data_IF_227127831883
#
_entry.id   IF_227127831883
#
_cell.length_a   1.000
_cell.length_b   1.000
_cell.length_c   1.000
_cell.angle_alpha   90.00
_cell.angle_beta   90.00
_cell.angle_gamma   90.00
#
_symmetry.space_group_name_H-M   'P 1'
#
loop_
_entity.id
_entity.type
_entity.pdbx_description
1 polymer ?
#
# COMPACT_ATOMS: atom_id res chain seq x y z
N UNK A 1 -19.56 4.98 -16.21
CA UNK A 1 -18.83 6.06 -17.22
C UNK A 1 -17.95 6.46 -16.85
N UNK A 2 -18.14 6.98 -15.23
CA UNK A 2 -17.30 7.67 -14.39
C UNK A 2 -16.33 7.02 -14.15
N UNK A 3 -16.69 6.34 -13.75
CA UNK A 3 -15.72 5.27 -13.00
C UNK A 3 -14.32 4.92 -13.59
N UNK A 4 -14.68 4.18 -14.94
CA UNK A 4 -14.04 4.10 -15.79
C UNK A 4 -12.81 5.11 -16.77
N UNK A 5 -12.93 6.12 -16.49
CA UNK A 5 -12.68 7.74 -16.83
C UNK A 5 -11.31 7.63 -15.66
N UNK A 6 -12.04 7.48 -14.82
CA UNK A 6 -11.09 7.68 -13.16
C UNK A 6 -9.69 6.41 -13.48
N UNK A 7 -10.27 5.16 -13.65
CA UNK A 7 -9.35 4.00 -13.60
C UNK A 7 -8.75 4.07 -14.63
N UNK A 8 -9.23 4.36 -16.38
CA UNK A 8 -7.70 5.10 -17.16
C UNK A 8 -6.79 6.03 -17.00
N UNK A 9 -7.93 7.17 -16.37
CA UNK A 9 -6.60 8.54 -16.40
C UNK A 9 -5.61 8.13 -14.71
N UNK A 10 -6.05 7.77 -14.02
CA UNK A 10 -5.04 7.14 -13.05
C UNK A 10 -3.81 6.17 -12.84
N UNK A 11 -3.78 5.30 -14.22
CA UNK A 11 -3.31 4.33 -14.27
C UNK A 11 -1.87 4.81 -15.32
N UNK A 12 -1.82 5.96 -16.38
CA UNK A 12 -1.04 6.43 -16.90
C UNK A 12 -0.03 7.01 -16.36
N UNK A 13 -0.65 8.09 -15.72
CA UNK A 13 0.53 8.42 -14.09
C UNK A 13 1.23 7.96 -13.46
N UNK A 14 0.46 6.89 -12.90
CA UNK A 14 1.69 5.32 -12.48
C UNK A 14 2.34 4.84 -13.24
N UNK A 15 1.78 4.82 -14.24
CA UNK A 15 3.08 3.63 -15.24
C UNK A 15 4.48 4.73 -15.82
N UNK A 16 4.22 5.87 -15.58
CA UNK A 16 5.12 7.34 -16.26
C UNK A 16 5.63 7.21 -14.99
N UNK A 17 5.59 7.45 -13.60
CA UNK A 17 6.10 7.55 -12.80
C UNK A 17 7.08 6.26 -12.48
N UNK A 18 6.37 5.24 -12.31
CA UNK A 18 7.30 3.67 -12.09
C UNK A 18 8.14 3.52 -13.65
N UNK A 19 8.19 3.65 -14.49
CA UNK A 19 9.06 3.68 -15.80
C UNK A 19 10.43 4.52 -15.76
N UNK A 20 10.08 6.16 -14.90
CA UNK A 20 11.22 7.05 -14.81
C UNK A 20 11.91 6.33 -13.48
N UNK A 21 11.24 6.20 -12.61
CA UNK A 21 12.36 5.41 -11.34
C UNK A 21 13.12 4.26 -11.90
N UNK A 22 12.64 3.03 -12.25
CA UNK A 22 13.30 2.62 -13.38
C UNK A 22 14.04 2.92 -13.92
N UNK A 23 14.10 3.81 -15.03
CA UNK A 23 15.02 4.28 -15.90
C UNK A 23 16.60 4.71 -15.58
N UNK A 24 15.93 6.02 -13.53
CA UNK A 24 16.98 6.16 -13.60
C UNK A 24 18.30 5.71 -13.26
N UNK A 25 18.01 4.19 -12.65
CA UNK A 25 19.11 3.17 -12.69
C UNK A 25 20.17 2.71 -13.88
N UNK A 26 19.99 3.29 -15.00
CA UNK A 26 20.81 3.38 -16.01
C UNK A 26 22.11 4.81 -15.51
N UNK A 27 22.21 5.27 -14.73
CA UNK A 27 23.19 6.07 -14.01
C UNK A 27 24.45 5.41 -13.27
N UNK A 28 25.27 5.70 -13.65
CA UNK A 28 26.17 5.74 -13.14
C UNK A 28 26.69 6.52 -11.64
N UNK A 29 26.76 5.96 -9.98
CA UNK A 29 26.68 6.25 -9.27
C UNK A 29 27.35 5.59 -8.54
N UNK A 30 27.93 6.33 -7.30
CA UNK A 30 28.68 5.22 -6.32
C UNK A 30 29.89 4.20 -6.49
N UNK A 31 30.33 4.40 -7.39
CA UNK A 31 31.45 3.86 -8.57
C UNK A 31 30.51 2.01 -9.20
N UNK A 32 29.05 2.17 -9.47
CA UNK A 32 28.51 1.22 -9.38
C UNK A 32 27.65 1.65 -11.24
N UNK A 33 26.99 0.43 -11.73
CA UNK A 33 26.27 0.48 -12.88
C UNK A 33 25.42 -0.82 -12.85
N UNK A 34 23.68 0.08 -13.03
CA UNK A 34 23.26 -1.53 -13.24
C UNK A 34 23.45 -2.36 -11.79
N UNK A 35 23.85 -1.86 -10.31
CA UNK A 35 24.59 -2.21 -8.97
C UNK A 35 25.18 -3.44 -9.63
N UNK A 36 26.25 -3.38 -10.95
CA UNK A 36 27.74 -3.60 -10.55
C UNK A 36 28.41 -2.53 -10.42
N UNK A 37 29.58 -3.32 -9.19
CA UNK A 37 30.68 -2.59 -9.41
C UNK A 37 31.67 -2.35 -10.82
N UNK A 38 31.74 -0.93 -11.35
CA UNK A 38 32.51 -0.51 -12.47
C UNK A 38 33.42 1.00 -11.85
N UNK A 39 34.66 0.74 -12.68
CA UNK A 39 35.75 1.61 -12.75
C UNK A 39 34.98 2.39 -13.52
N UNK A 40 35.49 3.99 -13.60
CA UNK A 40 34.91 4.94 -14.37
C UNK A 40 35.10 4.91 -15.99
N UNK A 41 36.41 4.39 -15.84
CA UNK A 41 37.07 4.19 -17.13
C UNK A 41 36.28 2.90 -17.99
N UNK A 42 35.73 2.32 -17.17
CA UNK A 42 34.90 0.75 -17.89
C UNK A 42 33.81 1.49 -18.76
N UNK A 43 33.16 2.27 -17.82
CA UNK A 43 31.90 2.99 -18.68
C UNK A 43 31.85 3.61 -19.72
N UNK A 44 33.16 3.56 -20.16
CA UNK A 44 33.23 4.52 -21.50
C UNK A 44 33.14 3.68 -22.91
N UNK A 45 33.46 2.40 -22.06
CA UNK A 45 33.73 1.29 -23.04
C UNK A 45 32.73 0.96 -24.06
N UNK A 46 32.95 1.12 -25.43
CA UNK A 46 31.67 0.34 -26.51
C UNK A 46 30.47 -0.31 -26.10
N UNK A 47 31.13 -1.47 -25.72
CA UNK A 47 30.28 -2.37 -25.15
C UNK A 47 29.69 -2.41 -23.96
N UNK A 48 29.53 -1.41 -22.95
CA UNK A 48 28.86 -1.22 -22.02
C UNK A 48 27.83 0.09 -22.11
N UNK A 49 28.67 1.03 -23.02
CA UNK A 49 27.63 2.05 -23.87
C UNK A 49 26.43 1.30 -24.61
N UNK A 50 26.64 -0.07 -25.45
CA UNK A 50 25.99 -1.05 -25.90
C UNK A 50 24.95 -1.05 -25.20
N UNK A 51 24.92 -1.98 -24.36
CA UNK A 51 24.55 -2.80 -22.60
C UNK A 51 23.19 -1.46 -22.01
N UNK A 52 23.78 -0.01 -22.21
CA UNK A 52 22.92 1.15 -21.41
C UNK A 52 21.96 1.72 -22.82
N UNK A 53 22.40 1.64 -23.84
CA UNK A 53 21.63 2.02 -24.79
C UNK A 53 20.32 1.11 -25.12
N UNK A 54 20.70 -0.25 -24.95
CA UNK A 54 19.89 -1.61 -25.18
C UNK A 54 18.68 -1.58 -24.02
N UNK A 55 19.39 -1.30 -22.78
CA UNK A 55 18.93 -1.14 -21.44
C UNK A 55 16.91 -0.15 -21.72
N UNK A 56 17.70 1.39 -22.10
CA UNK A 56 17.50 2.38 -22.80
C UNK A 56 15.50 1.75 -23.38
N UNK A 57 16.63 1.14 -24.89
CA UNK A 57 15.31 0.83 -25.94
C UNK A 57 14.29 -0.15 -25.21
N UNK A 58 14.59 -0.90 -24.04
CA UNK A 58 13.92 -2.36 -23.45
C UNK A 58 12.97 -1.34 -22.88
N UNK A 59 13.19 -0.74 -21.74
CA UNK A 59 12.63 0.33 -20.97
C UNK A 59 11.26 1.01 -21.55
N UNK A 60 11.51 1.61 -23.18
CA UNK A 60 10.18 1.92 -24.13
C UNK A 60 9.10 0.82 -24.51
N UNK A 61 10.29 -0.38 -24.94
CA UNK A 61 9.56 -1.04 -25.26
C UNK A 61 8.39 -2.03 -23.79
N UNK A 62 8.96 -2.26 -22.84
CA UNK A 62 8.06 -2.80 -21.92
C UNK A 62 6.97 -1.34 -22.12
N UNK A 63 7.63 -0.18 -21.40
CA UNK A 63 6.35 0.98 -20.90
C UNK A 63 5.41 1.40 -22.02
N UNK A 64 5.71 0.91 -23.25
CA UNK A 64 4.57 0.64 -24.53
C UNK A 64 3.91 -0.38 -24.38
N UNK A 65 4.31 -1.52 -24.38
CA UNK A 65 3.23 -2.82 -24.49
C UNK A 65 2.13 -2.33 -22.73
N UNK A 66 3.21 -1.92 -21.12
CA UNK A 66 1.93 -1.34 -20.39
C UNK A 66 0.88 -0.51 -20.90
N UNK A 67 1.36 0.49 -21.53
CA UNK A 67 0.53 1.65 -21.40
C UNK A 67 -1.08 1.02 -22.81
N UNK A 68 -0.92 -0.16 -23.30
CA UNK A 68 -2.04 -0.56 -24.10
C UNK A 68 -3.04 -1.24 -23.37
N UNK A 69 -2.64 -1.59 -22.24
CA UNK A 69 -3.81 -2.49 -21.28
C UNK A 69 -4.72 -1.53 -20.51
N UNK A 70 -4.49 -0.42 -20.29
CA UNK A 70 -5.03 0.62 -19.53
C UNK A 70 -6.80 1.04 -20.40
N UNK A 71 -6.53 1.10 -21.98
CA UNK A 71 -7.32 0.95 -22.52
C UNK A 71 -8.60 -0.15 -22.42
N UNK A 72 -8.20 -1.26 -22.00
CA UNK A 72 -9.46 -1.73 -22.00
C UNK A 72 -10.19 -1.68 -20.88
N UNK A 73 -9.93 -0.63 -19.59
CA UNK A 73 -10.74 -0.24 -19.07
C UNK A 73 -11.57 0.93 -19.12
N UNK A 74 -11.98 1.42 -20.46
CA UNK A 74 -13.02 2.38 -21.30
C UNK A 74 -13.66 1.41 -21.96
N UNK A 75 -13.67 -0.12 -22.09
CA UNK A 75 -14.98 -0.64 -22.81
C UNK A 75 -15.59 -1.79 -21.92
N UNK A 76 -15.08 -1.77 -20.92
CA UNK A 76 -15.77 -2.65 -19.93
C UNK A 76 -16.84 -1.72 -19.16
N UNK A 77 -17.60 -2.36 -18.77
CA UNK A 77 -18.86 -1.17 -18.00
C UNK A 77 -18.82 -2.14 -16.40
N UNK A 78 -17.94 -3.06 -16.00
CA UNK A 78 -17.58 -3.76 -14.83
C UNK A 78 -17.33 -3.69 -13.77
N UNK A 79 -17.55 -2.71 -12.84
CA UNK A 79 -16.38 -2.44 -11.41
C UNK A 79 -15.60 -3.73 -11.42
N UNK A 80 -15.93 -4.62 -11.18
CA UNK A 80 -15.11 -5.68 -10.51
C UNK A 80 -14.23 -5.79 -11.26
N UNK A 81 -14.19 -6.01 -12.60
CA UNK A 81 -13.90 -6.69 -13.70
C UNK A 81 -12.50 -5.43 -13.62
N UNK A 82 -12.89 -4.02 -13.96
CA UNK A 82 -12.02 -3.17 -14.19
C UNK A 82 -11.18 -2.82 -12.85
N UNK A 83 -11.40 -3.26 -11.16
CA UNK A 83 -10.60 -3.15 -10.43
C UNK A 83 -9.54 -4.61 -10.74
N UNK A 84 -9.63 -5.53 -11.27
CA UNK A 84 -9.41 -6.29 -11.06
C UNK A 84 -8.47 -6.25 -12.25
N UNK A 85 -8.88 -6.08 -13.49
CA UNK A 85 -7.85 -5.32 -14.53
C UNK A 85 -6.61 -4.54 -13.52
N UNK A 86 -7.04 -3.56 -13.06
CA UNK A 86 -6.34 -2.62 -12.62
C UNK A 86 -5.51 -2.94 -11.63
N UNK A 87 -5.43 -4.01 -10.51
CA UNK A 87 -4.98 -4.70 -9.44
C UNK A 87 -3.78 -5.64 -10.34
N UNK A 88 -4.41 -6.50 -11.18
CA UNK A 88 -3.48 -7.49 -12.04
C UNK A 88 -2.05 -6.42 -12.69
N UNK A 89 -2.75 -5.51 -13.47
CA UNK A 89 -1.93 -4.86 -14.13
C UNK A 89 -0.85 -4.08 -12.87
N UNK A 90 -1.01 -3.40 -12.34
CA UNK A 90 0.14 -2.89 -11.29
C UNK A 90 0.98 -3.84 -11.06
N UNK A 91 0.37 -5.14 -10.39
CA UNK A 91 1.35 -6.55 -10.38
C UNK A 91 2.36 -6.32 -11.78
N UNK A 92 1.42 -6.74 -12.80
CA UNK A 92 2.28 -6.97 -14.03
C UNK A 92 3.20 -5.73 -14.09
N UNK A 93 3.20 -4.85 -13.70
CA UNK A 93 3.90 -3.75 -14.42
C UNK A 93 5.32 -3.41 -13.44
N UNK A 94 5.28 -3.59 -12.37
CA UNK A 94 6.67 -4.06 -11.31
C UNK A 94 7.07 -5.25 -11.86
N UNK A 95 6.65 -6.32 -12.28
CA UNK A 95 7.18 -7.60 -12.63
C UNK A 95 8.13 -7.20 -13.55
N UNK A 96 7.24 -6.56 -14.76
CA UNK A 96 7.55 -6.41 -16.52
C UNK A 96 8.97 -5.47 -16.25
N UNK A 97 8.80 -3.90 -15.86
CA UNK A 97 9.37 -3.38 -15.58
C UNK A 97 10.90 -3.27 -14.86
N UNK A 98 10.75 -4.40 -14.01
CA UNK A 98 12.54 -4.72 -13.56
C UNK A 98 13.33 -5.58 -14.34
N UNK A 99 12.65 -6.31 -15.29
CA UNK A 99 13.15 -7.37 -16.15
C UNK A 99 14.30 -6.32 -16.84
N UNK A 100 14.48 -5.19 -17.29
CA UNK A 100 15.42 -4.72 -18.41
C UNK A 100 16.81 -4.50 -17.26
N UNK A 101 16.41 -4.13 -16.26
CA UNK A 101 17.07 -3.99 -15.37
C UNK A 101 18.22 -5.84 -14.71
N UNK A 102 17.21 -6.47 -14.29
CA UNK A 102 18.09 -7.44 -14.29
C UNK A 102 18.57 -8.00 -15.74
N UNK A 103 18.33 -7.85 -17.10
CA UNK A 103 19.13 -8.48 -18.01
C UNK A 103 20.35 -7.22 -18.16
N UNK A 104 20.18 -6.12 -17.91
CA UNK A 104 21.55 -5.03 -18.22
C UNK A 104 22.30 -5.62 -16.82
N UNK A 105 22.04 -5.53 -15.90
CA UNK A 105 23.15 -6.24 -14.60
C UNK A 105 23.64 -7.68 -14.77
N UNK A 106 23.11 -8.56 -15.73
CA UNK A 106 23.44 -9.91 -16.19
C UNK A 106 24.15 -9.90 -17.29
N UNK A 107 23.98 -8.58 -18.44
CA UNK A 107 25.22 -8.77 -19.36
C UNK A 107 26.28 -7.62 -18.74
N UNK A 108 26.04 -6.60 -18.16
CA UNK A 108 27.37 -6.18 -17.37
C UNK A 108 28.19 -7.67 -16.76
N UNK A 109 27.46 -8.40 -15.60
CA UNK A 109 28.72 -9.30 -14.87
C UNK A 109 28.97 -10.25 -16.37
N UNK A 110 28.56 -10.35 -17.27
CA UNK A 110 29.13 -11.65 -18.31
C UNK A 110 30.36 -10.72 -18.72
N UNK A 111 30.10 -9.04 -19.26
CA UNK A 111 30.60 -8.64 -19.78
C UNK A 111 32.40 -8.32 -18.68
N UNK A 112 32.08 -8.48 -17.60
CA UNK A 112 33.14 -8.65 -16.66
C UNK A 112 33.70 -9.95 -16.28
N UNK A 113 33.27 -10.73 -16.39
CA UNK A 113 33.75 -11.86 -16.99
C UNK A 113 34.38 -12.34 -17.82
N UNK A 114 34.44 -12.15 -18.85
CA UNK A 114 35.20 -12.26 -20.08
C UNK A 114 36.21 -10.99 -19.93
N UNK A 115 36.53 -10.17 -19.22
CA UNK A 115 37.96 -9.60 -19.28
C UNK A 115 38.42 -10.29 -18.12
N UNK A 116 38.35 -10.74 -17.10
CA UNK A 116 39.11 -11.76 -15.73
C UNK A 116 38.96 -11.12 -14.85
N UNK A 117 37.84 -10.10 -14.74
CA UNK A 117 38.12 -9.36 -13.27
C UNK A 117 37.58 -9.45 -12.43
N UNK A 118 37.67 -10.72 -11.99
CA UNK A 118 36.82 -11.27 -11.25
C UNK A 118 37.80 -12.34 -10.40
N UNK A 119 39.14 -12.40 -10.41
CA UNK A 119 40.15 -13.76 -10.51
C UNK A 119 41.10 -13.10 -9.90
N UNK A 120 41.52 -11.66 -9.14
CA UNK A 120 42.37 -10.74 -8.83
C UNK A 120 42.77 -10.84 -7.62
N UNK A 121 41.58 -10.71 -6.67
CA UNK A 121 40.96 -10.19 -5.64
C UNK A 121 40.75 -10.57 -4.29
N UNK A 122 41.20 -10.80 -3.25
CA UNK A 122 41.15 -11.53 -2.09
C UNK A 122 40.17 -11.12 -1.45
N UNK A 123 39.35 -12.52 -1.01
CA UNK A 123 38.15 -12.16 -0.26
C UNK A 123 38.20 -11.70 1.16
N UNK A 124 38.66 -10.42 0.91
CA UNK A 124 38.49 -9.42 2.22
C UNK A 124 37.72 -9.12 3.14
N UNK A 125 36.50 -9.39 4.10
CA UNK A 125 35.57 -8.42 4.99
C UNK A 125 35.77 -7.97 6.21
N UNK A 126 35.76 -6.77 5.90
CA UNK A 126 36.45 -5.91 7.01
C UNK A 126 34.96 -5.56 8.01
N UNK A 127 34.95 -6.44 9.08
CA UNK A 127 33.72 -6.01 10.45
C UNK A 127 34.23 -4.86 11.41
N UNK A 128 33.14 -3.96 11.52
CA UNK A 128 33.90 -2.91 12.91
C UNK A 128 33.45 -3.91 14.19
N UNK A 129 34.63 -3.96 14.99
CA UNK A 129 34.88 -4.77 16.53
C UNK A 129 35.01 -3.89 17.31
N UNK A 130 35.21 -2.14 16.95
CA UNK A 130 35.60 -1.58 18.48
C UNK A 130 34.32 -0.97 18.63
N UNK A 131 33.14 -1.14 18.91
CA UNK A 131 31.88 -0.39 18.99
C UNK A 131 30.50 -0.89 18.11
N UNK A 132 30.36 -2.55 17.95
CA UNK A 132 29.39 -2.98 17.25
C UNK A 132 28.35 -2.80 18.50
N UNK A 133 26.97 -1.83 17.89
CA UNK A 133 25.92 -2.14 18.82
C UNK A 133 25.99 -0.68 19.67
N UNK A 134 26.80 0.14 19.61
CA UNK A 134 26.65 1.64 20.59
C UNK A 134 26.22 2.81 19.86
N UNK A 135 26.22 2.68 19.26
CA UNK A 135 25.89 4.13 18.92
C UNK A 135 24.43 3.88 18.42
N UNK A 136 23.46 4.33 19.69
CA UNK A 136 21.97 4.74 19.63
C UNK A 136 21.84 5.80 19.58
N UNK A 137 21.04 6.64 19.10
CA UNK A 137 20.53 7.72 18.77
C UNK A 137 19.28 8.29 19.35
N UNK A 138 18.66 6.99 19.65
CA UNK A 138 17.22 7.08 20.10
C UNK A 138 17.09 6.73 21.72
N UNK A 139 16.23 7.67 22.12
CA UNK A 139 16.04 7.82 23.68
C UNK A 139 14.47 7.52 23.52
N UNK A 140 14.06 6.70 24.54
CA UNK A 140 12.18 6.50 24.77
C UNK A 140 11.74 7.17 24.82
N UNK A 141 11.85 8.28 26.04
CA UNK A 141 11.23 9.31 26.44
C UNK A 141 10.74 10.53 25.17
N UNK A 142 11.14 11.35 24.65
CA UNK A 142 10.33 11.88 23.40
C UNK A 142 9.86 11.33 23.14
N UNK A 143 9.70 9.82 22.59
CA UNK A 143 8.63 9.31 21.79
C UNK A 143 7.01 8.58 22.67
N UNK A 144 7.51 8.56 23.71
CA UNK A 144 6.50 8.60 24.94
C UNK A 144 5.49 9.36 24.79
N UNK A 145 5.75 10.93 25.34
CA UNK A 145 5.09 12.06 24.95
C UNK A 145 4.14 11.86 24.31
N UNK A 146 4.04 12.04 23.10
CA UNK A 146 3.24 12.14 21.66
C UNK A 146 2.27 11.28 21.97
N UNK A 147 2.72 9.94 21.88
CA UNK A 147 1.93 8.32 22.13
C UNK A 147 0.95 7.99 23.47
N UNK A 148 1.43 9.19 24.81
CA UNK A 148 0.89 8.81 25.54
C UNK A 148 -0.78 9.89 24.98
N UNK A 149 -0.36 11.29 24.70
CA UNK A 149 -1.39 12.16 24.74
C UNK A 149 -2.23 11.56 23.33
N UNK A 150 -2.18 11.01 22.69
CA UNK A 150 -2.31 10.64 21.92
C UNK A 150 -3.82 9.61 22.01
N UNK A 151 -3.07 8.69 22.61
CA UNK A 151 -3.60 7.84 23.78
C UNK A 151 -4.96 7.96 24.35
N UNK A 152 -4.38 8.29 25.47
CA UNK A 152 -5.32 9.02 26.34
C UNK A 152 -6.39 10.22 25.73
N UNK A 153 -5.92 10.86 25.10
CA UNK A 153 -7.49 11.48 24.40
C UNK A 153 -8.26 10.79 23.73
N UNK A 154 -7.62 9.52 23.02
CA UNK A 154 -8.49 8.90 22.45
C UNK A 154 -9.38 7.92 22.95
N UNK A 155 -9.18 7.89 24.42
CA UNK A 155 -9.50 6.80 25.15
C UNK A 155 -10.74 7.38 26.22
N UNK A 156 -10.45 9.25 26.41
CA UNK A 156 -11.20 9.78 27.21
C UNK A 156 -12.73 9.92 26.30
N UNK A 157 -12.36 9.63 25.08
CA UNK A 157 -13.59 10.57 24.05
C UNK A 157 -14.44 8.92 24.09
N UNK A 158 -14.18 7.82 24.36
CA UNK A 158 -15.25 6.87 23.93
C UNK A 158 -16.35 6.96 24.80
N UNK A 159 -16.22 7.54 26.04
CA UNK A 159 -17.75 7.49 26.62
C UNK A 159 -18.86 8.17 25.77
N UNK A 160 -18.39 9.52 25.32
CA UNK A 160 -18.66 10.78 24.95
C UNK A 160 -19.33 10.65 23.31
N UNK A 161 -18.27 9.64 22.39
CA UNK A 161 -18.61 9.34 20.76
C UNK A 161 -17.27 7.78 20.56
N UNK A 162 -18.24 6.97 21.16
CA UNK A 162 -17.90 5.39 21.06
C UNK A 162 -17.53 5.04 19.60
N UNK A 163 -17.97 5.31 18.68
CA UNK A 163 -17.50 5.43 17.53
C UNK A 163 -15.95 6.05 16.86
N UNK A 164 -15.83 6.85 17.42
CA UNK A 164 -15.01 8.23 17.20
C UNK A 164 -14.03 7.94 18.15
N UNK A 165 -13.85 7.57 19.14
CA UNK A 165 -12.78 7.03 20.22
C UNK A 165 -12.37 5.76 19.71
N UNK A 166 -13.11 4.68 18.90
CA UNK A 166 -12.47 3.32 18.57
C UNK A 166 -11.69 4.07 17.59
N UNK A 167 -11.96 4.48 16.28
CA UNK A 167 -11.23 5.40 15.22
C UNK A 167 -10.06 5.77 15.50
N UNK A 168 -10.07 6.83 16.11
CA UNK A 168 -8.75 7.59 17.08
C UNK A 168 -7.83 6.85 17.68
N UNK A 169 -7.92 5.46 18.69
CA UNK A 169 -7.33 4.40 19.16
C UNK A 169 -6.88 3.55 17.70
N UNK A 170 -7.26 3.15 16.78
CA UNK A 170 -6.73 2.75 15.89
C UNK A 170 -5.49 3.81 15.14
N UNK A 171 -6.10 4.80 15.06
CA UNK A 171 -5.12 5.99 14.68
C UNK A 171 -4.15 6.08 15.04
N UNK A 172 -3.85 5.58 16.84
CA UNK A 172 -3.37 5.61 17.96
C UNK A 172 -2.01 4.29 17.84
N UNK A 173 -2.71 3.42 17.65
CA UNK A 173 -2.27 2.28 17.04
C UNK A 173 -0.57 2.46 16.36
N UNK A 174 -1.21 2.94 15.02
CA UNK A 174 -0.26 3.99 13.92
C UNK A 174 0.74 4.86 14.56
N UNK A 175 0.80 5.40 15.39
CA UNK A 175 1.76 5.81 16.05
C UNK A 175 2.89 4.98 16.94
N UNK A 176 2.19 3.75 17.18
CA UNK A 176 3.28 2.49 18.04
C UNK A 176 4.11 1.71 16.71
N UNK A 177 3.53 1.71 15.76
CA UNK A 177 4.38 1.39 14.76
C UNK A 177 5.19 1.96 14.54
N UNK A 178 5.08 3.30 14.06
CA UNK A 178 6.45 4.10 13.94
C UNK A 178 6.94 4.48 15.25
N UNK A 179 7.03 3.76 16.09
CA UNK A 179 7.98 3.44 17.47
C UNK A 179 8.46 2.39 16.89
N UNK A 180 7.74 1.47 16.50
CA UNK A 180 8.73 0.26 16.71
C UNK A 180 9.70 0.13 15.13
N UNK A 181 9.33 0.78 13.93
CA UNK A 181 10.05 1.09 13.25
C UNK A 181 11.08 2.12 13.62
N UNK A 182 10.90 3.27 14.14
CA UNK A 182 12.33 3.82 15.01
C UNK A 182 13.04 3.57 15.88
N UNK A 183 12.55 2.75 16.57
CA UNK A 183 13.04 1.25 17.50
C UNK A 183 14.11 0.53 16.36
N UNK A 184 13.58 -0.16 15.38
CA UNK A 184 14.22 -0.93 14.68
C UNK A 184 15.14 -0.37 13.80
N UNK A 185 15.22 1.05 13.19
CA UNK A 185 15.91 1.69 12.59
C UNK A 185 17.08 2.46 13.09
N UNK A 186 17.09 2.35 14.68
CA UNK A 186 17.97 2.88 15.19
C UNK A 186 18.65 1.70 15.93
N UNK A 187 18.60 0.37 15.58
CA UNK A 187 18.98 -0.60 16.00
C UNK A 187 20.24 -1.32 14.93
N UNK A 188 19.80 -1.10 14.08
CA UNK A 188 20.65 -0.84 12.28
C UNK A 188 21.85 -0.87 13.00
N UNK A 189 23.20 -2.04 12.62
CA UNK A 189 24.47 -2.29 12.77
C UNK A 189 25.50 -0.98 12.20
N UNK A 190 26.43 -0.54 12.83
CA UNK A 190 27.40 0.62 12.02
C UNK A 190 27.69 0.06 10.69
N UNK A 191 27.41 0.80 9.71
CA UNK A 191 28.20 0.64 8.84
C UNK A 191 29.78 1.09 8.33
N UNK A 192 29.96 -0.40 7.56
CA UNK A 192 31.87 -0.12 7.59
C UNK A 192 32.14 0.64 5.99
N UNK A 193 32.46 1.93 6.09
CA UNK A 193 32.62 2.35 4.91
C UNK A 193 34.33 2.91 4.99
N UNK A 194 35.04 2.79 6.12
CA UNK A 194 36.29 3.06 6.08
C UNK A 194 37.41 2.40 6.84
N UNK A 195 38.32 1.91 7.16
CA UNK A 195 39.30 1.47 7.68
C UNK A 195 39.33 2.00 9.17
N UNK A 196 39.19 3.41 8.96
CA UNK A 196 38.75 4.17 10.09
C UNK A 196 37.52 3.98 10.96
N UNK A 197 37.74 3.37 12.27
CA UNK A 197 36.57 2.96 13.16
C UNK A 197 35.83 4.61 13.49
N UNK A 198 36.41 5.17 13.67
CA UNK A 198 35.47 6.57 13.54
C UNK A 198 35.05 7.56 13.42
N UNK A 199 35.06 7.25 11.73
CA UNK A 199 34.39 7.48 10.34
C UNK A 199 33.20 6.95 10.32
N UNK A 200 33.39 5.60 10.45
CA UNK A 200 32.29 4.54 10.59
C UNK A 200 31.17 4.99 11.09
N UNK A 201 31.56 5.02 12.36
CA UNK A 201 30.54 5.64 14.07
C UNK A 201 30.40 6.73 13.17
N UNK A 202 30.64 8.15 13.04
CA UNK A 202 29.86 9.11 12.71
C UNK A 202 29.27 9.35 12.00
N UNK A 203 29.75 8.66 11.00
CA UNK A 203 28.57 8.41 9.59
C UNK A 203 26.78 7.39 9.77
N UNK A 204 27.39 6.79 10.60
CA UNK A 204 25.95 5.76 11.45
C UNK A 204 25.35 6.96 11.73
N UNK A 205 25.64 7.25 13.08
CA UNK A 205 25.41 8.34 14.03
C UNK A 205 24.50 9.68 13.33
N UNK A 206 25.15 9.92 12.21
CA UNK A 206 24.69 11.17 11.11
C UNK A 206 23.08 10.65 10.03
N UNK A 207 23.34 9.55 10.06
CA UNK A 207 22.10 8.77 9.60
C UNK A 207 20.89 8.89 10.40
N UNK A 208 21.24 7.99 11.74
CA UNK A 208 20.54 7.68 12.50
C UNK A 208 19.30 8.46 13.66
N UNK A 209 20.74 9.56 13.63
CA UNK A 209 20.13 11.04 14.09
C UNK A 209 18.82 11.73 12.64
N UNK A 210 19.06 11.47 11.87
CA UNK A 210 18.42 12.21 10.81
C UNK A 210 16.95 11.35 10.87
N UNK A 211 17.35 9.65 10.48
CA UNK A 211 15.79 8.64 10.67
C UNK A 211 15.36 8.68 12.21
N UNK A 212 15.80 9.13 13.37
CA UNK A 212 14.97 9.36 14.91
C UNK A 212 14.40 10.97 14.60
N UNK A 213 15.02 12.10 13.91
CA UNK A 213 13.98 13.05 13.93
C UNK A 213 12.86 13.03 12.96
N UNK A 214 13.44 12.10 11.96
CA UNK A 214 11.97 12.10 10.83
C UNK A 214 10.73 11.29 11.83
N UNK A 215 10.76 10.06 12.52
CA UNK A 215 9.86 9.17 12.96
C UNK A 215 9.77 10.47 14.01
N UNK A 216 9.88 10.60 14.86
CA UNK A 216 9.31 11.67 15.72
C UNK A 216 8.55 12.68 15.70
N UNK A 217 8.85 13.32 14.34
CA UNK A 217 8.19 13.92 13.23
C UNK A 217 6.63 13.39 13.25
N UNK A 218 6.76 12.15 12.20
CA UNK A 218 5.44 11.36 12.18
C UNK A 218 4.96 11.30 13.07
N UNK A 219 5.25 10.91 14.58
CA UNK A 219 4.45 10.42 16.08
C UNK A 219 3.81 11.74 15.88
N UNK A 220 4.36 12.67 16.18
CA UNK A 220 3.91 14.04 16.45
C UNK A 220 2.50 14.43 15.86
N UNK A 221 2.91 15.00 14.24
CA UNK A 221 2.08 15.25 13.20
C UNK A 221 0.59 13.77 13.27
N UNK A 222 0.78 12.33 13.71
CA UNK A 222 -0.22 11.50 13.87
C UNK A 222 -0.89 11.55 15.16
N UNK A 223 -0.22 12.31 16.21
CA UNK A 223 -0.48 12.82 17.54
C UNK A 223 -1.83 14.26 17.13
N UNK A 224 -1.14 14.70 16.19
CA UNK A 224 -1.75 16.16 15.82
C UNK A 224 -3.20 15.83 15.15
N UNK A 225 -3.06 14.98 14.41
CA UNK A 225 -4.19 14.64 13.59
C UNK A 225 -5.16 14.03 14.36
N UNK A 226 -4.51 12.97 15.40
CA UNK A 226 -5.83 12.35 16.33
C UNK A 226 -6.75 13.46 17.42
N UNK A 227 -5.40 14.74 18.08
CA UNK A 227 -6.46 15.74 18.66
C UNK A 227 -7.33 16.45 17.68
N UNK A 228 -6.86 16.80 16.36
CA UNK A 228 -7.66 17.31 15.20
C UNK A 228 -9.00 16.65 14.89
N UNK A 229 -8.82 15.49 14.67
CA UNK A 229 -10.56 14.89 14.39
C UNK A 229 -10.91 14.65 15.60
N UNK A 230 -10.79 14.49 17.19
CA UNK A 230 -11.48 14.76 17.99
C UNK A 230 -11.64 15.76 17.80
N UNK A 231 -11.70 17.13 18.26
CA UNK A 231 -11.72 18.48 18.20
C UNK A 231 -12.42 18.46 17.19
N UNK A 232 -12.89 18.70 15.99
CA UNK A 232 -13.73 18.25 14.68
C UNK A 232 -15.18 17.31 15.53
N UNK A 233 -14.96 16.65 16.01
CA UNK A 233 -15.81 15.76 16.61
C UNK A 233 -16.96 16.78 16.90
N UNK A 234 -17.06 17.51 18.28
CA UNK A 234 -17.74 18.15 18.12
C UNK A 234 -18.40 19.31 17.77
N UNK A 235 -17.82 19.69 16.63
CA UNK A 235 -18.50 20.12 15.73
C UNK A 235 -19.25 19.74 14.93
N UNK A 236 -20.86 20.69 15.27
CA UNK A 236 -22.57 19.88 14.51
C UNK A 236 -22.54 20.34 13.19
N UNK A 237 -21.81 20.52 12.34
CA UNK A 237 -22.07 20.90 11.06
C UNK A 237 -20.85 20.57 10.22
N UNK A 238 -21.20 20.40 9.00
CA UNK A 238 -20.38 20.06 8.36
C UNK A 238 -19.10 19.19 8.03
N UNK A 239 -18.87 18.18 9.44
CA UNK A 239 -17.66 17.47 9.93
C UNK A 239 -17.16 16.46 9.02
N UNK A 240 -17.82 15.95 8.19
CA UNK A 240 -17.33 14.78 7.31
C UNK A 240 -15.78 15.51 6.23
N UNK A 241 -16.81 16.67 5.90
CA UNK A 241 -15.39 17.50 4.51
C UNK A 241 -14.27 17.78 5.24
N UNK A 242 -14.36 18.66 6.55
CA UNK A 242 -13.47 18.60 7.49
C UNK A 242 -12.78 17.88 7.87
N UNK A 243 -13.42 16.79 8.39
CA UNK A 243 -12.75 15.07 8.27
C UNK A 243 -11.35 14.67 7.21
N UNK A 244 -12.15 14.48 5.56
CA UNK A 244 -11.36 14.43 4.91
C UNK A 244 -10.36 15.20 4.16
N UNK A 245 -10.35 16.61 4.22
CA UNK A 245 -9.22 17.51 4.65
C UNK A 245 -8.35 16.97 5.35
N UNK A 246 -8.69 17.29 6.58
CA UNK A 246 -7.72 16.91 7.49
C UNK A 246 -7.20 15.72 7.59
N UNK A 247 -7.48 14.58 6.70
CA UNK A 247 -6.80 13.23 6.26
C UNK A 247 -5.86 13.54 5.21
N UNK A 248 -6.29 14.64 4.19
CA UNK A 248 -5.67 14.97 3.04
C UNK A 248 -4.46 15.70 3.24
N UNK A 249 -4.56 17.09 4.54
CA UNK A 249 -3.16 17.55 4.72
C UNK A 249 -2.68 17.01 5.51
N UNK A 250 -3.05 15.80 6.22
CA UNK A 250 -1.92 14.86 7.17
C UNK A 250 -1.32 14.24 6.56
N UNK A 251 -1.63 13.23 5.22
CA UNK A 251 -1.09 12.81 4.01
C UNK A 251 -0.23 13.66 3.45
N UNK A 252 -0.04 14.85 2.71
CA UNK A 252 0.73 15.96 2.54
C UNK A 252 1.46 16.42 2.62
N UNK A 253 1.60 16.52 5.02
CA UNK A 253 1.92 16.33 5.37
C UNK A 253 3.24 15.66 5.82
N UNK A 254 3.05 14.15 5.88
CA UNK A 254 3.60 13.03 6.26
C UNK A 254 4.86 13.10 5.12
N UNK A 255 3.89 13.08 3.78
CA UNK A 255 4.87 12.84 2.65
C UNK A 255 6.19 14.24 2.25
N UNK A 256 5.69 15.10 2.30
CA UNK A 256 6.40 16.76 2.70
C UNK A 256 7.86 16.33 3.83
N UNK A 257 7.34 15.91 4.89
CA UNK A 257 8.38 15.95 5.30
C UNK A 257 9.62 14.76 5.16
N UNK A 258 9.29 13.86 4.16
CA UNK A 258 10.37 12.68 4.03
C UNK A 258 11.16 13.81 2.73
N UNK A 259 10.83 14.21 2.40
CA UNK A 259 11.79 15.65 1.23
C UNK A 259 13.05 16.04 2.04
N UNK A 260 12.95 17.33 3.58
CA UNK A 260 14.03 16.96 4.00
C UNK A 260 14.98 16.05 4.58
N UNK A 261 14.50 14.72 5.05
CA UNK A 261 15.18 13.43 5.51
C UNK A 261 16.20 12.94 3.92
N UNK A 262 15.27 13.43 3.33
CA UNK A 262 15.89 12.63 1.63
C UNK A 262 17.27 13.47 1.54
N UNK A 263 16.74 14.91 1.51
CA UNK A 263 18.36 16.00 1.09
C UNK A 263 18.78 15.90 2.29
N UNK A 264 18.43 15.53 3.23
CA UNK A 264 20.17 15.53 4.82
C UNK A 264 20.44 14.32 4.44
N UNK A 265 20.17 13.46 4.09
CA UNK A 265 20.72 11.85 3.58
C UNK A 265 21.77 11.85 3.13
N UNK A 266 21.18 12.52 1.89
CA UNK A 266 21.95 13.24 0.55
C UNK A 266 23.09 14.04 0.96
N UNK A 267 22.80 14.69 1.42
CA UNK A 267 24.13 16.03 2.09
C UNK A 267 25.40 14.68 3.22
N UNK A 268 24.58 13.89 3.87
CA UNK A 268 25.48 13.36 4.48
C UNK A 268 26.65 12.09 3.79
N UNK A 269 25.53 11.57 2.86
CA UNK A 269 26.71 10.24 1.77
C UNK A 269 27.65 11.04 1.02
N UNK A 270 27.24 12.31 0.25
CA UNK A 270 28.01 13.21 -0.11
C UNK A 270 28.94 14.06 0.08
N UNK A 271 29.29 13.79 1.91
CA UNK A 271 29.91 14.34 3.00
C UNK A 271 31.31 13.34 2.77
N UNK A 272 30.48 12.02 3.08
CA UNK A 272 31.81 10.98 3.40
C UNK A 272 31.39 10.39 1.77
N UNK A 273 31.87 10.34 0.69
CA UNK A 273 32.05 9.64 -0.24
C UNK A 273 33.40 9.90 -0.72
N UNK A 274 34.58 10.87 0.04
CA UNK A 274 35.90 10.93 -0.38
C UNK A 274 36.50 9.94 0.66
N UNK A 275 35.74 9.66 2.00
CA UNK A 275 35.99 9.05 3.21
C UNK A 275 36.06 6.78 3.39
N UNK A 276 35.04 6.78 1.42
CA UNK A 276 35.08 5.76 1.54
C UNK A 276 36.37 4.48 1.25
N UNK A 277 37.02 4.02 1.52
CA UNK A 277 38.73 3.36 1.44
C UNK A 277 38.13 2.07 1.18
N UNK A 278 37.19 1.70 1.85
CA UNK A 278 36.65 0.10 1.50
C UNK A 278 35.12 0.15 0.42
N UNK A 279 36.04 -0.22 -1.07
CA UNK A 279 35.11 -0.82 -2.12
C UNK A 279 34.46 -2.09 -1.16
N UNK A 280 33.14 -2.61 -1.12
CA UNK A 280 32.65 -3.24 -1.40
C UNK A 280 33.38 -3.96 -2.10
N UNK A 281 34.03 -5.93 -1.69
CA UNK A 281 35.16 -6.34 -2.84
C UNK A 281 33.84 -6.81 -4.17
N UNK A 282 34.58 -7.21 -5.50
CA UNK A 282 34.12 -7.15 -6.25
C UNK A 282 33.63 -9.18 -6.45
N UNK A 283 33.65 -9.53 -5.41
CA UNK A 283 32.69 -10.38 -5.06
C UNK A 283 31.48 -10.32 -4.71
N UNK A 284 31.45 -9.26 -3.44
CA UNK A 284 29.92 -8.70 -3.40
C UNK A 284 28.74 -8.81 -4.55
N UNK A 285 29.63 -8.63 -5.78
CA UNK A 285 28.51 -8.60 -7.55
C UNK A 285 27.65 -9.62 -7.25
N UNK A 286 28.06 -10.97 -6.75
CA UNK A 286 27.51 -12.23 -7.29
C UNK A 286 26.60 -12.72 -6.10
N UNK A 287 26.22 -11.62 -5.48
CA UNK A 287 25.24 -12.20 -3.95
C UNK A 287 23.97 -11.08 -4.86
N UNK A 288 24.10 -10.25 -5.41
CA UNK A 288 23.23 -9.27 -5.94
C UNK A 288 22.79 -10.07 -7.43
N UNK A 289 21.65 -10.68 -6.92
CA UNK A 289 20.98 -11.66 -8.04
C UNK A 289 19.57 -10.22 -8.92
N UNK A 290 20.28 -10.35 -9.95
CA UNK A 290 19.60 -9.16 -10.95
C UNK A 290 19.83 -7.57 -10.44
N UNK A 291 20.77 -7.23 -9.88
CA UNK A 291 20.74 -6.09 -8.84
C UNK A 291 20.04 -5.51 -8.20
N UNK A 292 19.29 -6.87 -7.34
CA UNK A 292 17.81 -6.00 -6.64
C UNK A 292 17.93 -6.95 -5.51
N UNK A 293 17.66 -8.36 -5.69
CA UNK A 293 17.81 -8.81 -4.60
C UNK A 293 19.02 -9.82 -4.05
N UNK A 294 19.09 -9.42 -3.20
CA UNK A 294 20.38 -9.82 -1.96
C UNK A 294 20.09 -11.09 -1.65
N UNK A 295 21.49 -12.19 -2.10
CA UNK A 295 21.37 -13.55 -1.47
C UNK A 295 22.85 -13.90 -1.48
N UNK A 296 22.95 -14.08 0.09
CA UNK A 296 24.76 -14.19 0.43
C UNK A 296 24.15 -15.82 1.81
N UNK A 297 24.12 -16.56 1.87
CA UNK A 297 24.52 -17.58 3.49
C UNK A 297 25.41 -17.59 3.83
N UNK A 298 26.40 -17.11 3.64
CA UNK A 298 27.35 -16.21 4.32
C UNK A 298 27.39 -15.40 5.16
N UNK A 299 26.30 -14.46 5.16
CA UNK A 299 25.88 -13.56 5.72
C UNK A 299 24.82 -13.46 6.56
N UNK A 300 25.15 -13.49 7.76
CA UNK A 300 24.22 -13.79 8.94
C UNK A 300 22.89 -12.78 9.15
N UNK A 301 23.10 -11.30 8.69
CA UNK A 301 22.18 -10.34 8.50
C UNK A 301 20.97 -10.88 7.56
N UNK A 302 19.67 -10.28 8.47
CA UNK A 302 19.02 -10.48 7.52
C UNK A 302 18.53 -9.02 6.73
N UNK A 303 18.80 -7.76 7.12
CA UNK A 303 18.65 -6.86 6.53
C UNK A 303 19.94 -6.08 6.51
N UNK A 304 20.39 -5.80 5.47
CA UNK A 304 21.42 -5.11 4.46
C UNK A 304 21.06 -3.76 4.11
N UNK A 305 21.96 -2.91 4.09
CA UNK A 305 21.75 -1.98 3.00
C UNK A 305 21.84 -2.00 1.34
N UNK A 306 20.98 -1.15 0.97
CA UNK A 306 20.73 -1.74 -0.50
C UNK A 306 21.70 -0.91 -0.69
N UNK A 307 22.29 -1.90 -2.25
CA UNK A 307 23.68 -1.60 -2.94
C UNK A 307 23.63 -0.26 -3.85
N UNK A 308 22.07 -0.02 -4.44
CA UNK A 308 21.74 1.30 -5.38
C UNK A 308 20.71 1.87 -4.56
N UNK A 309 20.91 3.19 -4.44
CA UNK A 309 19.67 4.25 -3.69
C UNK A 309 19.93 3.93 -2.07
N UNK A 310 18.98 4.76 -1.87
CA UNK A 310 18.98 4.78 -0.09
C UNK A 310 18.14 3.81 0.15
N UNK A 311 18.20 3.17 1.18
CA UNK A 311 17.52 2.29 2.32
C UNK A 311 18.13 1.04 2.31
N UNK A 312 16.81 -0.01 2.94
CA UNK A 312 17.45 -1.37 3.35
C UNK A 312 17.16 -2.27 1.94
N UNK A 313 17.77 -3.43 2.28
CA UNK A 313 16.96 -4.59 1.46
C UNK A 313 16.78 -5.89 2.25
N UNK A 314 16.16 -6.86 2.08
CA UNK A 314 16.47 -8.18 2.99
C UNK A 314 17.15 -8.77 2.37
N UNK A 315 18.26 -9.97 3.09
CA UNK A 315 18.85 -10.90 2.93
C UNK A 315 18.24 -11.93 2.60
N UNK A 316 17.94 -12.99 1.55
CA UNK A 316 16.70 -13.63 1.07
C UNK A 316 17.48 -15.07 1.20
N UNK A 317 18.93 -15.23 2.40
CA UNK A 317 19.50 -16.44 2.67
C UNK A 317 18.89 -16.84 3.65
N UNK A 318 18.78 -15.98 4.75
CA UNK A 318 18.55 -16.15 6.16
C UNK A 318 16.83 -16.67 6.26
N UNK A 319 16.87 -17.49 7.63
CA UNK A 319 15.58 -17.43 8.05
C UNK A 319 14.26 -16.63 7.84
N UNK A 320 14.35 -15.73 8.59
CA UNK A 320 13.86 -14.26 8.47
C UNK A 320 13.31 -13.73 7.03
N UNK A 321 14.65 -13.84 6.58
CA UNK A 321 14.46 -13.45 4.77
C UNK A 321 13.38 -13.85 3.80
N UNK A 322 13.73 -15.61 4.07
CA UNK A 322 12.82 -16.42 3.39
C UNK A 322 11.23 -16.58 3.95
N UNK A 323 10.91 -15.93 5.26
CA UNK A 323 10.17 -15.73 5.84
C UNK A 323 9.50 -14.85 5.46
N UNK A 324 9.91 -13.69 4.99
CA UNK A 324 9.58 -12.45 4.66
C UNK A 324 8.91 -12.44 2.81
N UNK A 325 10.06 -13.23 2.34
CA UNK A 325 9.58 -13.11 0.96
C UNK A 325 8.26 -14.35 0.48
N UNK A 326 8.30 -15.38 1.38
CA UNK A 326 6.88 -16.11 1.56
C UNK A 326 5.62 -15.44 1.62
N UNK A 327 6.47 -14.40 2.93
CA UNK A 327 4.84 -13.25 3.02
C UNK A 327 4.33 -12.51 2.23
N UNK A 328 5.22 -11.65 1.53
CA UNK A 328 5.28 -11.08 0.27
C UNK A 328 4.36 -11.55 -0.84
N UNK A 329 5.12 -13.12 -1.35
CA UNK A 329 4.30 -13.92 -2.11
C UNK A 329 2.69 -14.07 -1.94
N UNK A 330 2.00 -14.25 -0.53
CA UNK A 330 0.94 -14.48 0.15
C UNK A 330 0.27 -13.11 -0.24
N UNK A 331 0.76 -12.13 0.32
CA UNK A 331 0.22 -10.87 0.13
C UNK A 331 0.05 -10.36 -1.02
N UNK A 332 1.12 -10.87 -2.11
CA UNK A 332 0.47 -10.75 -3.59
C UNK A 332 -0.62 -11.13 -4.38
N UNK A 333 -0.49 -13.18 -3.67
CA UNK A 333 -1.73 -13.52 -4.24
C UNK A 333 -2.73 -13.49 -3.55
N UNK A 334 -2.77 -12.86 -2.37
CA UNK A 334 -3.99 -12.22 -1.87
C UNK A 334 -4.95 -11.21 -3.00
N UNK A 335 -4.04 -10.30 -3.15
CA UNK A 335 -5.01 -9.23 -4.12
C UNK A 335 -5.40 -9.72 -5.01
N UNK A 336 -5.78 -10.79 -6.02
CA UNK A 336 -6.33 -11.29 -7.29
C UNK A 336 -7.44 -12.00 -6.30
N UNK A 337 -7.17 -12.63 -5.06
CA UNK A 337 -8.52 -13.21 -4.27
C UNK A 337 -9.73 -12.12 -4.36
N UNK A 338 -9.06 -11.08 -3.80
CA UNK A 338 -10.27 -10.34 -3.50
C UNK A 338 -10.86 -9.63 -4.42
N UNK A 339 -10.52 -9.83 -5.91
CA UNK A 339 -10.61 -9.23 -6.88
C UNK A 339 -11.80 -10.41 -7.19
N UNK A 340 -11.64 -12.29 -7.17
CA UNK A 340 -12.70 -12.81 -7.06
C UNK A 340 -14.17 -13.06 -6.33
N UNK A 341 -13.40 -11.98 -4.94
CA UNK A 341 -14.68 -12.21 -4.18
C UNK A 341 -15.18 -10.63 -4.69
N UNK A 342 -14.93 -9.84 -4.88
CA UNK A 342 -15.92 -8.36 -5.36
C UNK A 342 -16.32 -9.11 -7.00
N UNK A 343 -15.80 -9.92 -7.35
CA UNK A 343 -16.51 -10.51 -9.15
C UNK A 343 -17.74 -11.63 -8.54
N UNK A 344 -17.29 -12.17 -7.63
CA UNK A 344 -19.10 -13.09 -7.14
C UNK A 344 -19.90 -12.10 -6.45
N UNK A 345 -19.72 -10.71 -5.89
CA UNK A 345 -20.10 -9.69 -5.76
C UNK A 345 -21.02 -8.53 -6.51
N UNK A 346 -20.68 -8.88 -7.57
CA UNK A 346 -21.10 -8.17 -8.50
C UNK A 346 -22.09 -8.66 -9.55
N UNK A 347 -21.62 -9.97 -9.81
CA UNK A 347 -22.27 -11.21 -10.35
C UNK A 347 -23.22 -12.06 -9.74
N UNK A 348 -23.25 -12.39 -8.51
CA UNK A 348 -24.03 -13.17 -8.07
C UNK A 348 -25.43 -12.21 -8.01
N UNK A 349 -26.42 -12.80 -8.78
CA UNK A 349 -28.19 -11.85 -8.70
C UNK A 349 -28.38 -12.29 -7.28
N UNK A 350 -29.29 -11.18 -6.71
CA UNK A 350 -30.08 -11.55 -5.64
C UNK A 350 -31.30 -11.76 -5.75
N UNK A 351 -31.65 -12.52 -4.42
CA UNK A 351 -33.22 -13.34 -4.93
C UNK A 351 -34.18 -12.80 -3.64
N UNK A 352 -35.05 -12.66 -3.59
CA UNK A 352 -36.25 -12.90 -2.85
C UNK A 352 -36.97 -13.74 -2.40
N UNK A 353 -36.89 -14.86 -1.83
CA UNK A 353 -37.95 -15.74 -1.36
C UNK A 353 -38.40 -15.50 -0.01
N UNK A 354 -40.18 -16.52 -0.30
CA UNK A 354 -40.60 -16.34 1.18
C UNK A 354 -40.58 -18.15 1.54
N UNK A 355 -39.77 -18.39 3.02
CA UNK A 355 -39.46 -19.88 2.99
C UNK A 355 -40.08 -19.62 4.69
N UNK A 356 -40.92 -20.79 4.87
CA UNK A 356 -41.33 -20.84 6.30
C UNK A 356 -42.00 -19.88 7.02
N UNK A 357 -42.96 -18.92 6.47
CA UNK A 357 -43.05 -17.81 6.57
C UNK A 357 -42.19 -16.76 7.36
N UNK A 358 -40.90 -16.59 6.69
CA UNK A 358 -40.04 -15.58 6.87
C UNK A 358 -39.63 -15.02 5.25
N UNK A 359 -39.14 -13.78 4.96
CA UNK A 359 -38.43 -13.05 4.09
C UNK A 359 -37.29 -13.36 3.84
N UNK A 360 -36.99 -13.92 3.07
CA UNK A 360 -35.21 -14.44 3.22
C UNK A 360 -34.93 -13.64 2.06
N UNK A 361 -33.53 -12.60 2.12
CA UNK A 361 -33.09 -12.00 1.06
C UNK A 361 -31.50 -12.46 1.26
N UNK A 362 -31.57 -13.35 -0.41
CA UNK A 362 -30.54 -14.16 -0.62
C UNK A 362 -28.96 -13.81 -1.60
N UNK A 363 -28.28 -13.66 -1.44
CA UNK A 363 -27.28 -13.70 -2.70
C UNK A 363 -26.08 -14.56 -2.64
N UNK A 364 -24.93 -14.17 -2.08
CA UNK A 364 -23.59 -15.17 -2.15
C UNK A 364 -24.01 -16.21 -0.58
N UNK A 365 -24.83 -15.20 0.17
CA UNK A 365 -25.62 -15.96 1.54
C UNK A 365 -27.12 -15.24 1.59
N UNK A 366 -27.17 -16.07 2.60
CA UNK A 366 -28.72 -15.23 3.33
C UNK A 366 -28.18 -14.15 4.05
N UNK A 367 -28.86 -12.99 3.79
CA UNK A 367 -28.52 -11.93 4.18
C UNK A 367 -29.13 -11.13 5.07
N UNK A 368 -30.74 -11.37 5.07
CA UNK A 368 -31.72 -11.10 5.72
C UNK A 368 -32.72 -12.34 5.91
N UNK A 369 -32.77 -12.27 7.17
CA UNK A 369 -34.34 -13.19 7.06
C UNK A 369 -35.65 -12.50 8.57
N UNK A 370 -36.61 -12.53 7.74
CA UNK A 370 -37.46 -11.91 8.30
C UNK A 370 -38.85 -12.08 8.40
N UNK A 371 -39.64 -12.34 9.71
CA UNK A 371 -40.52 -13.29 9.61
C UNK A 371 -42.05 -11.94 8.67
N UNK A 372 -42.67 -12.79 8.29
CA UNK A 372 -43.97 -12.13 7.53
C UNK A 372 -44.65 -11.14 8.58
N UNK A 373 -44.90 -12.07 10.04
CA UNK A 373 -45.79 -11.50 11.15
C UNK A 373 -44.90 -10.05 11.56
N UNK A 374 -43.78 -9.78 11.35
CA UNK A 374 -43.24 -8.82 11.78
C UNK A 374 -43.31 -7.45 10.79
N UNK A 375 -43.22 -8.02 9.62
CA UNK A 375 -43.68 -7.02 8.95
C UNK A 375 -44.75 -5.91 8.85
N UNK A 376 -44.16 -4.82 8.64
CA UNK A 376 -45.33 -3.45 8.92
C UNK A 376 -45.46 -2.45 8.07
N UNK A 377 -46.55 -2.04 7.49
CA UNK A 377 -46.35 -1.11 6.19
C UNK A 377 -45.69 -1.34 4.97
N UNK A 378 -45.94 -2.67 4.48
CA UNK A 378 -45.71 -3.36 3.35
C UNK A 378 -46.08 -2.41 2.10
N UNK A 379 -45.35 -1.53 1.59
CA UNK A 379 -45.14 -0.86 0.36
C UNK A 379 -45.01 -0.86 -1.01
N UNK A 380 -45.15 -0.92 -2.17
CA UNK A 380 -44.63 -0.64 -3.33
C UNK A 380 -44.41 0.49 -3.92
N UNK A 381 -42.89 1.13 -3.84
CA UNK A 381 -42.18 2.08 -4.31
C UNK A 381 -41.52 1.96 -5.42
N UNK A 382 -41.83 3.09 -6.47
CA UNK A 382 -40.90 3.38 -8.22
C UNK A 382 -39.81 4.05 -8.10
N UNK A 383 -39.95 4.91 -6.78
CA UNK A 383 -38.91 5.66 -6.15
C UNK A 383 -38.39 5.41 -4.86
N UNK A 384 -36.76 5.68 -4.93
CA UNK A 384 -35.98 5.50 -3.84
C UNK A 384 -35.68 6.75 -3.64
N UNK A 385 -35.45 6.97 -1.93
CA UNK A 385 -35.23 8.13 -1.26
C UNK A 385 -33.56 8.57 -1.55
N UNK A 386 -33.36 9.47 -1.36
CA UNK A 386 -31.98 10.28 -1.62
C UNK A 386 -31.28 9.55 -0.29
N UNK A 387 -30.16 8.64 -0.82
CA UNK A 387 -29.25 8.16 1.04
C UNK A 387 -28.11 8.27 0.05
N UNK A 388 -27.11 7.58 1.46
CA UNK A 388 -26.02 7.76 1.65
C UNK A 388 -25.81 6.11 1.97
N UNK A 389 -25.03 5.46 1.85
CA UNK A 389 -24.04 4.18 2.59
C UNK A 389 -23.69 4.75 3.37
N UNK A 390 -23.70 3.95 5.07
CA UNK A 390 -22.65 3.70 6.05
C UNK A 390 -21.86 2.87 5.96
N UNK A 391 -23.08 1.36 5.95
CA UNK A 391 -21.98 0.28 5.40
C UNK A 391 -22.32 -0.54 4.63
N UNK A 392 -21.61 -1.62 3.83
CA UNK A 392 -21.71 -2.61 2.65
C UNK A 392 -21.53 -2.10 1.52
N UNK A 393 -22.19 -2.41 0.64
CA UNK A 393 -21.81 -2.47 -0.68
C UNK A 393 -22.62 -1.88 -1.82
N UNK A 394 -22.37 -0.80 -2.36
CA UNK A 394 -23.19 -0.01 -3.56
C UNK A 394 -22.71 -0.21 -4.59
N UNK A 395 -23.12 -0.60 -5.62
CA UNK A 395 -22.71 -0.74 -7.35
C UNK A 395 -23.68 -0.48 -7.75
N UNK A 396 -23.88 -0.48 -9.28
CA UNK A 396 -24.81 -0.03 -10.05
C UNK A 396 -26.01 -1.03 -10.09
N UNK A 397 -25.29 -1.90 -10.07
CA UNK A 397 -26.78 -3.64 -9.90
C UNK A 397 -26.48 -4.07 -8.62
N UNK A 398 -26.41 -3.66 -7.61
CA UNK A 398 -26.33 -3.85 -6.30
C UNK A 398 -25.91 -2.76 -5.00
N UNK A 399 -27.33 -2.54 -4.34
CA UNK A 399 -27.07 -1.76 -2.93
C UNK A 399 -27.62 -3.16 -2.20
N UNK A 400 -26.65 -2.76 -1.00
CA UNK A 400 -26.60 -4.42 0.17
C UNK A 400 -25.97 -3.45 1.66
N UNK A 401 -26.75 -3.47 2.49
CA UNK A 401 -26.21 -2.59 3.55
C UNK A 401 -27.05 -2.01 4.36
N UNK A 402 -26.38 -1.24 5.44
CA UNK A 402 -27.03 -0.04 6.17
C UNK A 402 -26.77 1.38 5.51
N UNK A 403 -28.04 2.12 5.19
CA UNK A 403 -27.86 3.19 4.33
C UNK A 403 -28.55 4.34 5.41
N UNK A 404 -28.76 5.62 5.15
CA UNK A 404 -28.71 6.62 5.68
C UNK A 404 -29.53 7.36 4.92
N UNK A 405 -30.53 8.03 4.95
CA UNK A 405 -31.70 9.24 4.75
C UNK A 405 -31.81 10.09 5.40
N UNK A 406 -31.20 11.48 4.73
CA UNK A 406 -30.85 12.95 5.43
C UNK A 406 -32.37 12.96 5.97
N UNK A 407 -32.33 13.00 7.43
CA UNK A 407 -33.10 13.93 8.16
C UNK A 407 -34.48 12.71 8.80
N UNK A 408 -33.85 11.32 8.35
CA UNK A 408 -35.12 9.99 8.68
C UNK A 408 -34.32 9.04 9.16
N UNK A 409 -32.86 8.92 9.09
CA UNK A 409 -32.10 8.10 9.94
C UNK A 409 -31.74 6.97 9.20
N UNK A 410 -31.22 5.87 9.62
CA UNK A 410 -30.72 4.76 9.11
C UNK A 410 -31.82 3.88 8.39
N UNK A 411 -31.35 3.08 7.53
CA UNK A 411 -32.35 2.04 7.03
C UNK A 411 -31.33 1.15 6.25
N UNK A 412 -32.16 -0.32 6.39
CA UNK A 412 -31.40 -1.41 5.64
C UNK A 412 -31.52 -1.48 3.96
N UNK A 413 -30.55 -1.97 3.09
CA UNK A 413 -31.16 -1.58 1.64
C UNK A 413 -30.44 -3.10 1.78
N UNK A 414 -31.35 -3.84 0.32
CA UNK A 414 -31.10 -4.86 -0.12
C UNK A 414 -31.61 -5.15 -1.18
N UNK A 415 -31.04 -4.41 -2.61
CA UNK A 415 -31.66 -4.34 -3.96
C UNK A 415 -31.16 -4.20 -5.13
N UNK A 416 -31.86 -4.31 -6.74
CA UNK A 416 -30.61 -3.66 -7.84
C UNK A 416 -31.21 -2.29 -7.95
N UNK A 417 -30.49 -1.64 -8.12
CA UNK A 417 -30.95 -0.17 -8.29
C UNK A 417 -31.28 0.06 -9.43
N UNK A 418 -31.51 -0.68 -10.67
CA UNK A 418 -31.48 -0.73 -11.97
C UNK A 418 -33.24 -1.03 -12.07
N UNK A 419 -33.90 -1.70 -11.02
CA UNK A 419 -35.31 -1.97 -10.95
C UNK A 419 -35.86 -0.77 -11.02
N UNK A 420 -37.16 -1.00 -11.29
CA UNK A 420 -38.43 0.41 -11.07
C UNK A 420 -39.43 0.03 -10.12
N UNK A 421 -39.68 -1.33 -9.37
CA UNK A 421 -40.15 -1.87 -8.55
C UNK A 421 -39.47 -2.17 -6.90
N UNK A 422 -39.97 -1.47 -6.03
CA UNK A 422 -39.05 -2.04 -4.69
C UNK A 422 -40.12 -2.11 -3.69
N UNK A 423 -39.54 -2.97 -2.59
CA UNK A 423 -40.30 -3.05 -1.87
C UNK A 423 -39.86 -2.74 -0.40
N UNK A 424 -41.04 -1.50 0.32
CA UNK A 424 -40.80 -0.95 1.50
C UNK A 424 -41.34 -1.82 2.42
N UNK A 425 -41.07 -1.23 3.20
CA UNK A 425 -41.45 -2.11 4.84
C UNK A 425 -40.53 -1.89 5.99
N UNK A 426 -41.34 -1.53 7.62
CA UNK A 426 -40.64 -1.31 8.73
C UNK A 426 -40.73 -2.86 9.46
N UNK A 427 -39.91 -3.42 9.62
CA UNK A 427 -39.75 -4.83 10.58
C UNK A 427 -38.77 -4.56 11.90
N UNK A 428 -39.76 -4.68 12.67
CA UNK A 428 -38.56 -5.12 14.30
C UNK A 428 -37.95 -3.33 14.48
N UNK A 429 -38.75 -2.61 14.06
CA UNK A 429 -38.35 -1.20 14.41
C UNK A 429 -36.97 -0.86 13.45
N UNK A 430 -37.25 -1.24 12.41
CA UNK A 430 -36.45 -0.83 11.45
C UNK A 430 -36.71 -0.45 9.82
N UNK A 431 -36.50 0.49 9.06
CA UNK A 431 -37.13 0.66 7.82
C UNK A 431 -36.17 -0.63 6.79
N UNK A 432 -36.85 -1.14 5.80
CA UNK A 432 -36.28 -1.97 4.89
C UNK A 432 -36.50 -1.44 3.69
N UNK A 433 -35.50 -1.15 2.27
CA UNK A 433 -35.45 -1.15 0.93
C UNK A 433 -35.14 -2.47 0.04
N UNK A 434 -36.01 -3.25 0.07
CA UNK A 434 -35.67 -4.01 -0.84
C UNK A 434 -35.93 -4.39 -2.49
N UNK A 435 -35.78 -5.10 -3.07
CA UNK A 435 -36.28 -5.54 -4.59
C UNK A 435 -35.35 -7.33 -4.52
N UNK A 436 -36.38 -8.00 -6.01
CA UNK A 436 -35.49 -9.25 -6.40
C UNK A 436 -34.66 -8.94 -7.40
N UNK A 437 -34.35 -10.11 -8.11
CA UNK A 437 -33.15 -9.87 -9.63
C UNK A 437 -33.56 -9.13 -10.38
N UNK A 438 -35.26 -9.05 -10.75
CA UNK A 438 -35.44 -8.02 -11.44
C UNK A 438 -37.58 -7.55 -11.07
N UNK A 439 -38.10 -7.03 -11.78
CA UNK A 439 -39.55 -6.05 -11.29
C UNK A 439 -40.18 -7.36 -10.96
N UNK A 440 -40.06 -8.43 -12.00
CA UNK A 440 -40.99 -9.53 -11.86
C UNK A 440 -40.94 -10.02 -10.51
N UNK A 441 -39.51 -10.53 -9.85
CA UNK A 441 -39.50 -11.18 -8.92
C UNK A 441 -40.06 -10.62 -7.81
N UNK A 442 -39.78 -9.16 -7.54
CA UNK A 442 -40.07 -8.25 -7.10
C UNK A 442 -41.67 -8.09 -6.74
N UNK A 443 -42.15 -8.04 -7.82
CA UNK A 443 -43.73 -8.05 -7.51
C UNK A 443 -44.51 -9.58 -7.46
N UNK A 444 -44.00 -10.94 -7.55
CA UNK A 444 -44.26 -11.56 -7.55
C UNK A 444 -44.29 -11.92 -5.89
N UNK A 445 -43.38 -11.53 -5.17
CA UNK A 445 -43.05 -11.62 -3.45
C UNK A 445 -43.59 -10.51 -2.87
N UNK A 446 -44.13 -9.36 -3.33
CA UNK A 446 -45.23 -8.59 -2.81
C UNK A 446 -46.36 -8.64 -2.77
N UNK A 447 -47.12 -9.71 -3.96
CA UNK A 447 -48.19 -10.53 -3.45
C UNK A 447 -48.33 -11.50 -2.87
N UNK A 448 -46.96 -12.24 -2.75
CA UNK A 448 -47.34 -13.92 -1.75
C UNK A 448 -47.25 -13.14 -0.44
N UNK A 449 -46.70 -12.12 -0.07
CA UNK A 449 -46.55 -11.58 0.70
C UNK A 449 -48.20 -10.79 1.42
N UNK A 450 -48.87 -10.33 0.71
CA UNK A 450 -50.26 -9.95 0.68
C UNK A 450 -51.09 -10.98 1.03
N UNK A 451 -50.83 -12.18 0.29
CA UNK A 451 -51.22 -13.42 0.65
C UNK A 451 -51.60 -14.27 1.45
N UNK A 452 -50.44 -14.18 2.11
CA UNK A 452 -49.89 -14.70 3.54
C UNK A 452 -50.31 -14.29 4.59
N UNK A 453 -50.31 -12.47 4.45
CA UNK A 453 -50.63 -12.07 5.79
C UNK A 453 -52.44 -11.94 5.73
#
# INVERSE_FOLDING_TARGET
MFLNIIFFATLYPVLFIVCIVFALQNSYKDGMLFAVNMKREWVEDENVKAIQKRFKKEMIWYGLILAIIPFSCLFIPYFSIQMTIWMVWLIVAIILLTLPTVFANNRLKQWKRKMGCYEEQSAERYVELKNAGTVRCMHFLPFFIPLAVGTVAAIAVIPFAKVMGISCLIGAAGGYIFLLVAIWTDRQPVQVISSNSDININYTRAKKKIWKNMWLCAIWLNTALILFLILVSFMQKQVGMIYLAGMIVFVILLTAMCIPAIVMLGRVEKAYEDKHDLNGGIEDDRNWIGGMFYYNPKDSHTIVDKRVGIGTTVNMATKAGKGTILFTIIALLMLPLVCVWVIAEEFTPIHLEIENQSLCAEQIRTDYVISLDALDDVEMLTELPDWSKVNGTGMDTLEKGTFKISGEGECQVFLNPQNKKFLYFTANGKCYYMSGVDDTETEEIYQEILNQK
#
